data_IF_054618519727
#
_entry.id   IF_054618519727
#
_cell.length_a   1.000
_cell.length_b   1.000
_cell.length_c   1.000
_cell.angle_alpha   90.00
_cell.angle_beta   90.00
_cell.angle_gamma   90.00
#
_symmetry.space_group_name_H-M   'P 1'
#
loop_
_entity.id
_entity.type
_entity.pdbx_description
1 polymer ?
#
# COMPACT_ATOMS: atom_id res chain seq x y z
N UNK A 1 -16.83 13.97 -0.88
CA UNK A 1 -15.37 14.14 -0.66
C UNK A 1 -15.49 12.87 1.23
N UNK A 2 -14.65 12.03 0.50
CA UNK A 2 -13.98 11.42 1.77
C UNK A 2 -13.09 12.27 2.21
N UNK A 3 -13.18 12.55 3.63
CA UNK A 3 -12.46 13.58 4.00
C UNK A 3 -11.40 13.45 4.70
N UNK A 4 -10.16 12.62 4.10
CA UNK A 4 -8.71 12.06 4.20
C UNK A 4 -8.01 13.49 3.75
N UNK A 5 -7.40 14.57 4.95
CA UNK A 5 -6.69 15.29 4.22
C UNK A 5 -5.15 14.82 3.34
N UNK A 6 -4.40 15.82 2.13
CA UNK A 6 -3.63 15.38 1.86
C UNK A 6 -2.40 15.87 2.75
N UNK A 7 -1.09 15.09 2.30
CA UNK A 7 -0.28 15.13 3.39
C UNK A 7 -0.09 16.60 3.43
N UNK A 8 0.60 16.98 4.61
CA UNK A 8 0.55 18.54 5.35
C UNK A 8 2.23 18.51 4.85
N UNK A 9 3.01 17.74 4.08
CA UNK A 9 4.55 18.29 3.67
C UNK A 9 4.04 18.78 2.26
N UNK A 10 5.03 19.15 2.13
CA UNK A 10 5.28 19.95 0.75
C UNK A 10 5.50 18.41 -0.76
N UNK A 11 4.97 18.78 -1.62
CA UNK A 11 4.46 17.64 -2.74
C UNK A 11 6.38 17.93 -3.53
N UNK A 12 6.79 16.57 -3.00
CA UNK A 12 8.40 16.64 -3.70
C UNK A 12 8.41 16.54 -5.21
N UNK A 13 8.91 16.80 -6.04
CA UNK A 13 9.22 17.21 -7.52
C UNK A 13 9.54 15.45 -8.05
N UNK A 14 9.34 15.45 -9.42
CA UNK A 14 8.97 13.93 -9.61
C UNK A 14 8.47 13.06 -8.98
N UNK A 15 7.45 13.41 -8.18
CA UNK A 15 6.36 12.08 -7.43
C UNK A 15 5.33 11.99 -8.19
N UNK A 16 4.65 10.63 -7.67
CA UNK A 16 2.99 10.36 -7.49
C UNK A 16 2.63 10.04 -6.81
N UNK A 17 1.40 10.41 -6.26
CA UNK A 17 0.83 9.87 -4.90
C UNK A 17 -0.56 9.34 -5.83
N UNK A 18 -1.02 8.44 -4.83
CA UNK A 18 -2.60 7.73 -5.49
C UNK A 18 -3.23 7.66 -4.51
N UNK A 19 -4.42 7.71 -4.57
CA UNK A 19 -4.93 7.38 -2.80
C UNK A 19 -6.74 6.85 -3.50
N UNK A 20 -7.12 5.64 -3.07
CA UNK A 20 -8.22 5.04 -2.95
C UNK A 20 -8.77 5.12 -2.06
N UNK A 21 -10.23 5.86 -1.81
CA UNK A 21 -11.08 5.77 -0.38
C UNK A 21 -11.91 5.30 -0.80
N UNK A 22 -12.58 3.98 -0.07
CA UNK A 22 -13.79 2.88 0.21
C UNK A 22 -14.66 3.66 1.61
N UNK A 23 -15.59 3.91 1.41
CA UNK A 23 -16.72 4.36 2.50
C UNK A 23 -18.24 3.35 2.10
N UNK A 24 -18.78 2.52 3.12
CA UNK A 24 -19.70 1.73 3.21
C UNK A 24 -20.78 2.45 4.04
N UNK A 25 -21.67 3.31 3.28
CA UNK A 25 -22.63 3.44 3.99
C UNK A 25 -24.21 2.81 3.25
N UNK A 26 -24.81 2.76 4.29
CA UNK A 26 -26.61 2.02 3.91
C UNK A 26 -26.15 0.47 2.91
N UNK A 27 -25.57 -0.13 3.00
CA UNK A 27 -24.88 -1.13 2.05
C UNK A 27 -24.51 -0.58 1.07
N UNK A 28 -24.28 0.26 0.31
CA UNK A 28 -23.84 0.73 -0.46
C UNK A 28 -22.02 1.11 -0.48
N UNK A 29 -21.36 0.46 -1.28
CA UNK A 29 -19.79 1.16 -1.64
C UNK A 29 -19.84 2.00 -2.35
N UNK A 30 -19.28 3.24 -1.97
CA UNK A 30 -18.85 4.26 -2.43
C UNK A 30 -17.25 4.20 -2.86
N UNK A 31 -16.76 4.26 -3.65
CA UNK A 31 -15.27 4.43 -3.66
C UNK A 31 -15.15 6.05 -4.61
N UNK A 32 -13.59 6.41 -4.12
CA UNK A 32 -13.07 8.07 -4.89
C UNK A 32 -11.88 7.84 -4.80
N UNK A 33 -11.14 7.80 -5.90
CA UNK A 33 -10.18 8.13 -6.21
C UNK A 33 -9.66 9.31 -6.62
N UNK A 34 -8.44 9.62 -5.51
CA UNK A 34 -7.54 10.85 -5.86
C UNK A 34 -6.16 10.63 -6.28
N UNK A 35 -5.38 11.78 -7.06
CA UNK A 35 -4.35 11.42 -7.84
C UNK A 35 -3.44 12.71 -8.08
N UNK A 36 -1.96 12.80 -7.47
CA UNK A 36 -1.24 13.96 -7.99
C UNK A 36 -0.10 13.46 -8.38
N UNK A 37 0.39 14.53 -8.90
CA UNK A 37 1.66 14.00 -9.65
C UNK A 37 2.44 15.83 -10.24
N UNK A 38 3.71 15.66 -9.81
CA UNK A 38 5.25 16.01 -9.91
C UNK A 38 5.69 15.88 -10.89
N UNK A 39 5.61 14.69 -11.78
CA UNK A 39 6.46 14.01 -12.98
C UNK A 39 5.64 14.27 -13.94
N UNK A 40 6.36 15.14 -15.12
CA UNK A 40 5.95 15.46 -16.21
C UNK A 40 5.08 14.70 -16.90
N UNK A 41 5.32 13.11 -17.00
CA UNK A 41 4.23 12.52 -17.78
C UNK A 41 2.95 11.88 -17.33
N UNK A 42 2.88 11.94 -16.10
CA UNK A 42 1.94 11.92 -15.01
C UNK A 42 0.81 12.89 -14.66
N UNK A 43 -0.35 12.91 -14.40
CA UNK A 43 -1.41 13.85 -14.27
C UNK A 43 -2.17 13.39 -13.46
N UNK A 44 -3.05 14.43 -12.73
CA UNK A 44 -4.18 13.31 -12.03
C UNK A 44 -5.27 12.61 -12.85
N UNK A 45 -5.48 12.60 -14.39
CA UNK A 45 -6.10 11.77 -15.24
C UNK A 45 -5.45 10.83 -15.48
N UNK A 46 -4.48 10.18 -15.15
CA UNK A 46 -3.50 9.39 -16.31
C UNK A 46 -2.81 8.61 -15.17
N UNK A 47 -2.62 8.94 -13.68
CA UNK A 47 -1.82 8.10 -12.84
C UNK A 47 -2.47 6.79 -12.60
N UNK A 48 -4.25 6.45 -12.87
CA UNK A 48 -4.65 5.47 -12.50
C UNK A 48 -4.79 4.69 -13.86
N UNK A 49 -4.20 2.82 -13.90
CA UNK A 49 -5.06 2.07 -15.04
C UNK A 49 -6.04 1.49 -14.48
N UNK A 50 -7.09 1.71 -15.39
CA UNK A 50 -8.55 1.37 -14.84
C UNK A 50 -8.82 0.10 -15.03
N UNK A 51 -7.86 -0.84 -15.88
CA UNK A 51 -8.17 -2.18 -16.35
C UNK A 51 -7.55 -3.03 -15.31
N UNK A 52 -7.07 -2.60 -13.90
CA UNK A 52 -6.37 -3.32 -12.95
C UNK A 52 -6.76 -2.60 -11.96
N UNK A 53 -7.75 -1.65 -11.72
CA UNK A 53 -8.79 -1.36 -10.44
C UNK A 53 -9.66 -2.76 -9.94
N UNK A 54 -9.99 -3.44 -10.85
CA UNK A 54 -11.20 -4.02 -10.30
C UNK A 54 -10.79 -4.84 -9.15
N UNK A 55 -9.45 -5.47 -9.51
CA UNK A 55 -8.91 -6.46 -7.73
C UNK A 55 -8.97 -5.84 -6.83
N UNK A 56 -8.78 -4.41 -7.12
CA UNK A 56 -8.53 -3.22 -5.70
C UNK A 56 -9.89 -3.55 -5.22
N UNK A 57 -10.90 -2.93 -6.24
CA UNK A 57 -12.67 -2.64 -5.51
C UNK A 57 -13.04 -4.05 -4.92
N UNK A 58 -13.32 -5.16 -5.16
CA UNK A 58 -13.17 -6.63 -5.12
C UNK A 58 -12.41 -6.51 -3.88
N UNK A 59 -11.11 -6.33 -3.37
CA UNK A 59 -10.61 -6.44 -2.16
C UNK A 59 -10.84 -5.69 -1.32
N UNK A 60 -11.39 -4.35 -1.50
CA UNK A 60 -11.97 -3.30 -0.58
C UNK A 60 -13.36 -3.72 -0.22
N UNK A 61 -13.73 -4.00 -1.25
CA UNK A 61 -15.70 -4.17 -0.94
C UNK A 61 -15.45 -5.64 0.06
N UNK A 62 -15.02 -6.50 0.00
CA UNK A 62 -14.76 -7.71 1.06
C UNK A 62 -14.22 -7.73 2.07
N UNK A 63 -13.42 -6.34 2.39
CA UNK A 63 -13.06 -5.99 3.72
C UNK A 63 -14.02 -5.42 4.41
N UNK A 64 -14.65 -4.39 3.86
CA UNK A 64 -15.66 -3.66 4.22
C UNK A 64 -16.83 -4.25 4.68
N UNK A 65 -17.20 -5.46 3.66
CA UNK A 65 -18.42 -6.18 4.01
C UNK A 65 -18.04 -7.20 5.33
N UNK A 66 -16.96 -7.57 5.39
CA UNK A 66 -16.47 -8.04 7.09
C UNK A 66 -16.86 -7.70 7.83
N UNK A 67 -16.50 -6.17 7.57
CA UNK A 67 -16.19 -5.40 9.06
C UNK A 67 -17.05 -5.16 9.29
N UNK A 68 -18.43 -4.92 8.83
CA UNK A 68 -19.53 -4.56 8.83
C UNK A 68 -20.94 -5.60 9.61
N UNK A 69 -20.42 -6.94 8.35
CA UNK A 69 -21.13 -8.03 8.88
C UNK A 69 -20.62 -9.08 9.79
N UNK A 70 -19.21 -9.00 10.39
CA UNK A 70 -18.92 -9.45 11.81
C UNK A 70 -19.60 -9.32 12.77
N UNK A 71 -20.39 -10.80 13.48
CA UNK A 71 -20.83 -10.18 14.29
C UNK A 71 -20.66 -10.51 16.04
N UNK A 72 -19.36 -10.67 15.92
CA UNK A 72 -18.15 -10.51 17.20
C UNK A 72 -16.74 -9.68 16.67
N UNK A 73 -17.63 -8.82 15.97
CA UNK A 73 -16.34 -7.66 15.89
C UNK A 73 -15.69 -7.42 17.23
N UNK A 74 -16.69 -6.86 17.70
CA UNK A 74 -16.10 -6.06 19.17
C UNK A 74 -15.02 -7.39 19.99
N UNK A 75 -15.48 -8.29 20.05
CA UNK A 75 -14.59 -9.62 20.67
C UNK A 75 -13.13 -9.31 19.77
N UNK A 76 -12.67 -8.69 18.83
CA UNK A 76 -11.89 -8.81 17.95
C UNK A 76 -10.47 -8.23 18.84
N UNK A 77 -9.46 -8.87 18.74
CA UNK A 77 -7.76 -8.20 19.13
C UNK A 77 -7.33 -6.58 18.38
N UNK A 78 -8.68 -6.64 17.08
CA UNK A 78 -8.32 -5.43 16.65
C UNK A 78 -9.20 -4.43 16.52
N UNK A 79 -10.22 -4.70 17.33
CA UNK A 79 -11.68 -3.27 17.62
C UNK A 79 -10.78 -2.72 18.19
N UNK A 80 -11.70 -1.37 17.62
CA UNK A 80 -11.00 -0.08 17.95
C UNK A 80 -9.73 0.55 17.93
N UNK A 81 -9.20 0.00 16.94
CA UNK A 81 -8.01 0.46 16.59
C UNK A 81 -7.64 0.98 15.06
N UNK A 82 -6.84 1.62 14.93
CA UNK A 82 -5.99 1.90 13.51
C UNK A 82 -5.16 1.11 12.89
N UNK A 83 -5.76 0.00 12.27
CA UNK A 83 -4.38 -1.10 11.36
C UNK A 83 -3.50 -0.48 10.05
N UNK A 84 -2.54 -0.15 9.99
CA UNK A 84 -1.81 0.13 8.59
C UNK A 84 -0.93 -1.13 7.47
N UNK A 85 -1.52 -1.88 6.78
CA UNK A 85 -1.08 -2.81 6.28
C UNK A 85 0.21 -2.28 4.64
N UNK A 86 1.28 -2.58 5.25
CA UNK A 86 2.37 -1.63 4.27
C UNK A 86 3.22 -2.79 3.38
N UNK A 87 3.60 -2.49 2.27
CA UNK A 87 4.51 -2.77 1.39
C UNK A 87 5.29 -2.17 0.82
N UNK A 88 6.46 -2.27 -0.09
CA UNK A 88 7.22 -1.36 -0.42
C UNK A 88 8.18 -2.17 -1.70
N UNK A 89 8.67 -1.20 -2.59
CA UNK A 89 9.19 -1.74 -3.64
C UNK A 89 10.06 -1.13 -3.83
N UNK A 90 11.53 -1.55 -4.28
CA UNK A 90 12.89 -1.96 -4.16
C UNK A 90 13.39 -1.68 -5.67
N UNK A 91 14.74 -0.61 -5.84
CA UNK A 91 14.84 -0.67 -7.03
C UNK A 91 16.08 -1.90 -7.82
N UNK A 92 16.16 -2.88 -6.42
CA UNK A 92 17.45 -3.86 -6.58
C UNK A 92 17.20 -5.52 -6.26
N UNK A 93 17.02 -6.29 -6.28
CA UNK A 93 17.09 -7.58 -6.18
C UNK A 93 18.28 -8.06 -4.65
N UNK A 94 17.38 -8.65 -3.86
CA UNK A 94 18.60 -9.19 -2.64
C UNK A 94 19.88 -9.68 -3.43
N UNK A 95 20.97 -9.39 -2.74
CA UNK A 95 20.97 -8.97 -1.56
C UNK A 95 20.99 -6.85 -1.59
N UNK A 96 21.24 -7.25 -2.69
CA UNK A 96 21.36 -5.40 -2.79
C UNK A 96 20.05 -4.40 -2.99
N UNK A 97 18.90 -5.40 -2.70
CA UNK A 97 18.19 -4.87 -1.96
C UNK A 97 17.92 -3.60 -1.15
N UNK A 98 18.94 -3.93 -0.20
CA UNK A 98 19.23 -3.18 0.94
C UNK A 98 20.41 -2.12 0.93
N UNK A 99 21.27 -2.04 -0.30
CA UNK A 99 21.58 -0.85 -0.82
C UNK A 99 20.61 -0.11 -1.50
N UNK A 100 20.23 -0.69 -2.44
CA UNK A 100 18.81 -0.04 -3.22
C UNK A 100 18.01 0.92 -1.98
N UNK A 101 17.03 1.34 -2.60
CA UNK A 101 16.44 2.15 -1.76
C UNK A 101 14.79 2.14 -2.53
N UNK A 102 13.96 2.27 -1.31
CA UNK A 102 12.26 2.58 -1.56
C UNK A 102 12.03 3.39 -3.06
N UNK A 103 11.67 2.85 -3.90
CA UNK A 103 10.95 3.46 -4.99
C UNK A 103 9.48 3.61 -5.12
N UNK A 104 8.63 2.56 -4.16
CA UNK A 104 7.69 2.53 -4.27
C UNK A 104 6.73 2.58 -2.60
N UNK A 105 6.08 3.23 -1.94
CA UNK A 105 5.31 2.73 -1.06
C UNK A 105 4.00 2.88 -0.77
N UNK A 106 3.31 1.37 -0.86
CA UNK A 106 1.91 1.38 -0.50
C UNK A 106 1.77 1.20 0.79
N UNK A 107 -0.43 1.27 1.06
CA UNK A 107 -0.72 1.14 2.38
C UNK A 107 -1.55 0.79 2.24
N UNK A 108 -2.41 0.01 3.11
CA UNK A 108 -4.09 -0.07 3.40
C UNK A 108 -3.96 0.35 4.53
N UNK A 109 -5.42 0.89 4.79
CA UNK A 109 -5.60 1.70 6.27
C UNK A 109 -6.97 1.30 6.82
N UNK A 110 -7.25 0.35 7.74
CA UNK A 110 -8.42 0.39 8.41
C UNK A 110 -8.52 1.26 9.61
N UNK A 111 -9.60 2.10 9.80
CA UNK A 111 -9.80 2.55 11.18
C UNK A 111 -10.80 2.04 11.71
N UNK A 112 -11.23 1.53 13.12
CA UNK A 112 -12.59 1.16 13.11
C UNK A 112 -12.36 1.56 14.39
N UNK A 113 -11.64 3.15 15.26
CA UNK A 113 -11.49 3.61 16.56
C UNK A 113 -12.73 4.13 16.50
N UNK A 114 -13.54 5.23 15.60
CA UNK A 114 -14.40 5.78 15.55
C UNK A 114 -16.09 5.79 15.35
N UNK A 115 -16.18 4.77 13.70
CA UNK A 115 -17.04 4.69 13.29
C UNK A 115 -17.43 3.33 13.89
N UNK A 116 -19.20 2.97 14.26
CA UNK A 116 -19.65 1.98 13.84
C UNK A 116 -19.21 0.54 12.65
N UNK A 117 -19.14 -0.20 13.29
CA UNK A 117 -18.15 -1.04 12.12
C UNK A 117 -19.12 -1.25 10.51
N UNK A 118 -20.30 -0.92 10.42
CA UNK A 118 -21.37 -0.58 9.07
C UNK A 118 -20.68 0.18 8.71
N UNK A 119 -20.18 1.69 8.98
CA UNK A 119 -19.54 2.62 8.55
C UNK A 119 -18.20 2.68 9.01
N UNK A 120 -16.95 1.54 8.43
CA UNK A 120 -16.20 1.49 8.58
C UNK A 120 -15.51 2.26 7.26
N UNK A 121 -14.19 2.92 6.95
CA UNK A 121 -13.53 3.12 5.85
C UNK A 121 -12.50 2.63 5.74
N UNK A 122 -11.93 2.35 4.71
CA UNK A 122 -10.65 1.79 3.67
C UNK A 122 -10.54 2.64 3.18
N UNK A 123 -8.96 2.98 3.31
CA UNK A 123 -8.27 4.24 2.75
C UNK A 123 -7.12 3.42 1.99
N UNK A 124 -6.44 3.54 0.52
CA UNK A 124 -5.34 2.65 -0.23
C UNK A 124 -4.85 4.09 -0.20
N UNK A 125 -3.35 4.00 0.23
CA UNK A 125 -2.35 5.06 -0.22
C UNK A 125 -0.87 4.53 -0.97
N UNK A 126 -0.54 5.55 -1.95
CA UNK A 126 0.52 4.95 -2.62
C UNK A 126 1.27 5.88 -3.14
N UNK A 127 3.10 5.99 -2.46
CA UNK A 127 3.55 6.79 -3.64
C UNK A 127 4.74 6.62 -4.68
N UNK A 128 5.13 7.62 -4.90
CA UNK A 128 6.01 7.10 -6.26
C UNK A 128 7.45 8.08 -6.17
N UNK A 129 8.56 7.70 -6.04
CA UNK A 129 9.93 8.52 -6.18
C UNK A 129 10.48 7.97 -7.83
N UNK A 130 9.87 8.75 -8.65
CA UNK A 130 9.40 8.48 -9.91
C UNK A 130 11.28 8.39 -10.57
N UNK A 131 12.16 9.09 -9.68
CA UNK A 131 13.87 9.37 -10.69
C UNK A 131 14.74 8.60 -9.66
N UNK A 132 13.94 7.55 -8.71
CA UNK A 132 14.80 6.60 -8.35
C UNK A 132 15.83 7.25 -7.88
N UNK A 133 15.67 8.24 -7.08
CA UNK A 133 17.14 8.25 -6.56
C UNK A 133 16.96 8.09 -5.15
N UNK A 134 17.94 7.52 -4.23
CA UNK A 134 18.06 7.07 -2.71
C UNK A 134 17.73 8.39 -1.80
N UNK A 135 18.60 9.73 -2.10
CA UNK A 135 18.68 11.12 -1.13
C UNK A 135 16.60 11.09 -1.32
N UNK A 136 16.28 11.08 -1.86
CA UNK A 136 14.97 11.41 -2.56
C UNK A 136 13.96 10.31 -0.94
N UNK A 137 14.17 9.12 -1.20
CA UNK A 137 13.31 8.06 -0.19
C UNK A 137 13.06 8.73 1.19
N UNK A 138 13.46 9.57 1.42
CA UNK A 138 12.81 10.00 2.78
C UNK A 138 11.49 10.82 2.75
N UNK A 139 11.19 11.60 1.40
CA UNK A 139 9.94 12.55 0.84
C UNK A 139 9.06 10.83 0.81
N UNK A 140 8.84 9.66 0.52
CA UNK A 140 7.89 8.66 0.39
C UNK A 140 7.53 8.70 2.20
N UNK A 141 8.21 8.26 3.01
CA UNK A 141 7.94 8.38 4.15
C UNK A 141 7.18 10.10 4.35
N UNK A 142 7.78 10.65 4.34
CA UNK A 142 6.91 11.97 5.00
C UNK A 142 5.75 12.42 4.23
N UNK A 143 5.41 11.81 3.10
CA UNK A 143 3.96 11.74 2.63
C UNK A 143 2.93 10.76 3.48
N UNK A 144 3.75 9.23 4.04
CA UNK A 144 2.91 8.67 4.49
C UNK A 144 2.44 8.89 6.02
N UNK A 145 3.63 9.58 6.68
CA UNK A 145 3.65 10.12 8.00
C UNK A 145 2.00 10.15 8.63
N UNK A 146 1.35 10.88 8.02
CA UNK A 146 0.07 11.49 8.46
C UNK A 146 -1.01 10.41 8.65
N UNK A 147 -0.57 9.69 7.86
CA UNK A 147 -1.45 7.96 7.61
C UNK A 147 -0.54 7.37 8.86
N UNK A 148 0.47 7.45 9.32
CA UNK A 148 1.11 6.12 9.92
C UNK A 148 1.27 6.62 11.34
N UNK A 149 1.34 7.94 12.20
CA UNK A 149 1.92 8.37 12.92
C UNK A 149 1.10 7.57 14.25
N UNK A 150 -0.25 7.42 13.90
CA UNK A 150 -1.30 7.15 15.17
C UNK A 150 -1.93 5.62 14.85
N UNK A 151 -0.93 5.08 14.14
CA UNK A 151 -1.19 3.46 13.41
C UNK A 151 -1.25 3.00 15.05
N UNK A 152 -2.13 1.67 15.59
CA UNK A 152 -2.41 1.13 16.72
C UNK A 152 -1.42 -0.35 16.37
N UNK A 153 -1.96 -0.85 15.03
CA UNK A 153 -1.18 -1.98 14.49
C UNK A 153 -0.70 -1.96 12.59
N UNK A 154 0.60 -2.21 12.86
CA UNK A 154 0.93 -2.33 11.78
C UNK A 154 1.41 -3.61 11.16
N UNK A 155 0.70 -3.87 9.62
CA UNK A 155 0.98 -5.33 9.21
C UNK A 155 1.63 -5.33 8.15
N UNK A 156 2.93 -6.37 7.81
CA UNK A 156 3.65 -6.51 7.27
C UNK A 156 3.79 -7.96 6.39
N UNK A 157 4.21 -8.15 5.36
CA UNK A 157 4.67 -9.29 4.74
C UNK A 157 6.21 -9.82 4.57
N UNK A 158 6.80 -9.99 5.58
CA UNK A 158 8.52 -9.71 6.00
C UNK A 158 8.85 -8.62 6.72
N UNK A 159 8.59 -8.38 8.05
CA UNK A 159 8.85 -7.43 8.58
C UNK A 159 10.75 -6.94 8.18
N UNK A 160 11.38 -8.51 8.32
CA UNK A 160 13.12 -8.27 8.49
C UNK A 160 13.32 -7.72 6.69
N UNK A 161 12.39 -7.33 5.96
CA UNK A 161 12.93 -6.66 4.63
C UNK A 161 12.03 -5.27 5.02
N UNK A 162 10.54 -5.37 4.92
CA UNK A 162 10.03 -3.92 4.51
C UNK A 162 10.11 -2.97 6.00
N UNK A 163 10.23 -3.77 7.09
CA UNK A 163 10.26 -2.38 8.13
C UNK A 163 11.76 -2.25 8.42
N UNK A 164 12.50 -2.81 8.19
CA UNK A 164 13.67 -3.08 8.33
C UNK A 164 14.73 -1.91 7.42
N UNK A 165 13.86 -2.19 6.06
CA UNK A 165 14.36 -0.84 5.01
C UNK A 165 14.02 0.29 5.27
N UNK A 166 12.49 0.60 6.20
CA UNK A 166 12.15 1.79 6.71
C UNK A 166 12.84 2.34 7.72
N UNK A 167 12.99 1.70 8.97
CA UNK A 167 13.85 1.93 9.14
C UNK A 167 15.50 2.54 9.37
N UNK A 168 16.03 1.73 8.25
CA UNK A 168 17.00 2.26 7.71
C UNK A 168 16.93 3.39 7.30
N UNK A 169 15.63 3.67 6.54
CA UNK A 169 15.57 5.23 5.74
C UNK A 169 15.10 6.38 7.26
N UNK A 170 14.60 5.86 7.90
CA UNK A 170 14.04 6.85 9.17
C UNK A 170 15.56 7.43 9.90
N UNK A 171 16.64 6.29 10.17
CA UNK A 171 17.51 6.39 11.00
C UNK A 171 18.80 7.38 9.85
N UNK A 172 18.56 7.04 8.61
CA UNK A 172 19.17 8.02 7.75
C UNK A 172 19.48 9.21 7.61
N UNK A 173 17.95 9.77 7.11
CA UNK A 173 17.22 10.89 7.06
C UNK A 173 17.26 11.79 8.50
N UNK A 174 17.71 11.35 9.87
CA UNK A 174 16.73 11.53 10.90
C UNK A 174 15.05 12.06 11.18
N UNK A 175 14.42 11.03 10.82
CA UNK A 175 12.85 11.14 10.43
C UNK A 175 12.07 10.89 12.04
N UNK A 176 11.70 12.00 12.50
CA UNK A 176 10.65 12.09 13.75
C UNK A 176 10.17 10.90 13.57
N UNK A 177 10.11 9.66 13.51
CA UNK A 177 8.78 8.59 13.95
C UNK A 177 9.56 7.21 14.08
N UNK A 178 8.97 6.79 15.02
CA UNK A 178 9.21 4.78 15.04
C UNK A 178 7.35 4.59 15.11
N UNK A 179 7.54 3.46 14.43
CA UNK A 179 6.32 2.66 14.13
C UNK A 179 6.08 2.01 15.24
N UNK A 180 5.03 1.58 15.86
CA UNK A 180 4.03 0.99 16.80
C UNK A 180 4.66 0.16 17.49
N UNK A 181 4.20 -0.36 18.62
CA UNK A 181 4.99 -1.36 19.08
C UNK A 181 4.58 -2.77 18.73
N UNK A 182 3.25 -2.64 17.91
CA UNK A 182 2.60 -3.95 17.30
C UNK A 182 2.72 -4.28 16.06
N UNK A 183 4.03 -4.54 15.64
CA UNK A 183 4.12 -4.95 14.24
C UNK A 183 3.47 -6.59 13.89
N UNK A 184 2.86 -7.00 12.59
CA UNK A 184 2.75 -8.29 12.61
C UNK A 184 3.00 -8.38 11.84
N UNK A 185 3.79 -9.55 11.50
CA UNK A 185 4.57 -10.40 10.38
C UNK A 185 4.11 -11.24 9.91
N UNK A 186 2.63 -11.08 8.95
CA UNK A 186 2.27 -12.38 8.19
C UNK A 186 3.14 -13.36 7.96
N UNK A 187 4.47 -13.48 7.45
CA UNK A 187 5.30 -14.16 7.30
C UNK A 187 6.07 -15.06 8.23
N UNK A 188 5.24 -15.29 8.94
CA UNK A 188 5.44 -16.10 10.51
C UNK A 188 3.92 -17.07 10.44
N UNK A 189 2.99 -16.47 9.47
CA UNK A 189 1.73 -17.71 9.06
C UNK A 189 1.80 -17.99 8.18
N UNK A 190 2.11 -17.80 7.17
CA UNK A 190 2.16 -17.72 5.30
C UNK A 190 3.49 -17.69 4.84
N UNK A 191 4.19 -18.99 4.36
CA UNK A 191 5.48 -18.90 3.99
C UNK A 191 5.39 -17.84 2.40
N UNK A 192 4.64 -17.96 2.28
CA UNK A 192 4.57 -16.60 0.42
C UNK A 192 3.24 -16.12 0.47
N UNK A 193 3.34 -15.01 -0.37
CA UNK A 193 1.73 -14.56 -0.46
C UNK A 193 1.22 -15.03 -1.43
N UNK A 194 1.34 -16.01 -2.02
CA UNK A 194 0.91 -17.38 -3.02
C UNK A 194 -0.27 -18.01 -1.63
N UNK A 195 0.82 -18.57 -0.86
CA UNK A 195 0.30 -19.39 0.03
C UNK A 195 -0.84 -18.69 0.79
N UNK A 196 -0.68 -17.06 1.30
CA UNK A 196 -1.69 -15.69 1.96
C UNK A 196 -3.03 -16.44 1.00
N UNK A 197 -2.43 -15.79 0.14
CA UNK A 197 -3.48 -15.82 -1.22
C UNK A 197 -4.32 -17.25 -1.27
N UNK A 198 -4.07 -18.58 -1.09
CA UNK A 198 -4.44 -19.73 -1.54
C UNK A 198 -5.20 -20.14 -0.21
N UNK A 199 -4.93 -19.35 1.36
CA UNK A 199 -5.91 -19.01 2.15
C UNK A 199 -7.36 -18.72 2.33
N UNK A 200 -6.97 -17.23 1.07
CA UNK A 200 -7.77 -16.62 0.97
C UNK A 200 -8.90 -16.92 0.00
N UNK A 201 -8.56 -18.10 -0.60
CA UNK A 201 -9.24 -18.33 -1.97
C UNK A 201 -10.16 -19.44 -1.29
N UNK A 202 -9.71 -20.69 -0.46
CA UNK A 202 -9.95 -21.37 0.78
C UNK A 202 -11.02 -20.91 1.46
N UNK A 203 -10.90 -19.86 2.41
CA UNK A 203 -11.96 -19.10 3.10
C UNK A 203 -13.13 -18.27 2.41
N UNK A 204 -12.52 -17.65 1.41
CA UNK A 204 -13.54 -16.62 1.52
C UNK A 204 -13.41 -16.42 -0.05
N UNK A 205 -13.13 -17.52 -0.55
CA UNK A 205 -13.29 -17.59 -1.88
C UNK A 205 -12.82 -15.87 -3.20
N UNK A 206 -11.87 -15.09 -2.49
CA UNK A 206 -11.49 -14.60 -2.51
C UNK A 206 -9.69 -14.56 -3.70
N UNK A 207 -9.97 -14.45 -4.88
CA UNK A 207 -8.84 -14.30 -6.22
C UNK A 207 -8.47 -12.92 -6.48
N UNK A 208 -7.04 -12.69 -6.68
CA UNK A 208 -6.93 -11.91 -7.91
C UNK A 208 -6.76 -12.19 -8.98
N UNK A 209 -7.43 -11.46 -10.24
CA UNK A 209 -7.43 -12.07 -11.34
C UNK A 209 -6.78 -11.25 -12.28
N UNK A 210 -6.43 -10.26 -11.99
CA UNK A 210 -5.40 -9.09 -12.81
C UNK A 210 -4.43 -8.52 -12.86
N UNK A 211 -4.22 -8.94 -10.99
CA UNK A 211 -2.71 -8.39 -10.93
C UNK A 211 -1.92 -9.36 -9.96
N UNK A 212 -1.63 -10.45 -10.57
CA UNK A 212 -1.01 -11.86 -10.16
C UNK A 212 0.49 -11.49 -10.48
N UNK A 213 1.01 -11.81 -9.00
CA UNK A 213 2.93 -11.48 -9.44
C UNK A 213 3.43 -12.42 -10.30
N UNK A 214 3.23 -12.24 -11.64
CA UNK A 214 3.68 -13.67 -12.34
C UNK A 214 3.60 -12.94 -13.98
N UNK A 215 2.90 -12.15 -14.78
CA UNK A 215 2.70 -11.93 -16.17
C UNK A 215 4.28 -10.91 -16.53
N UNK A 216 5.46 -11.78 -16.35
CA UNK A 216 6.61 -11.30 -16.45
C UNK A 216 7.48 -10.78 -17.91
N UNK A 217 6.74 -11.31 -19.05
CA UNK A 217 7.25 -10.60 -20.49
C UNK A 217 7.09 -8.87 -20.69
N UNK A 218 6.20 -9.07 -19.72
CA UNK A 218 5.67 -7.10 -20.24
C UNK A 218 6.58 -6.41 -19.23
N UNK A 219 6.80 -7.25 -17.72
CA UNK A 219 7.21 -6.16 -16.93
C UNK A 219 8.70 -5.99 -17.03
N UNK A 220 9.48 -7.10 -17.59
CA UNK A 220 10.92 -6.51 -17.87
C UNK A 220 11.45 -5.88 -19.54
N UNK A 221 10.19 -5.88 -20.12
CA UNK A 221 10.45 -5.17 -21.39
C UNK A 221 10.43 -3.41 -21.18
N UNK A 222 9.86 -2.79 -19.96
CA UNK A 222 9.86 -1.77 -19.58
C UNK A 222 10.50 -1.29 -18.57
N UNK A 223 11.03 -2.25 -17.36
CA UNK A 223 12.01 -2.08 -16.16
C UNK A 223 13.46 -1.64 -16.58
N UNK A 224 13.66 -0.45 -17.21
CA UNK A 224 15.64 -0.07 -16.99
C UNK A 224 15.52 1.57 -16.38
N UNK A 225 16.13 1.74 -14.93
CA UNK A 225 16.15 2.82 -13.97
C UNK A 225 17.37 3.45 -15.22
N UNK A 226 18.29 5.01 -15.15
CA UNK A 226 18.76 5.22 -15.44
C UNK A 226 20.33 4.63 -15.49
N UNK A 227 20.33 3.62 -16.75
CA UNK A 227 21.97 3.27 -17.12
C UNK A 227 22.58 4.14 -18.09
N UNK A 228 23.59 3.78 -18.68
CA UNK A 228 24.56 4.96 -19.23
C UNK A 228 24.03 4.69 -20.90
N UNK A 229 22.81 4.69 -20.80
CA UNK A 229 22.29 4.58 -22.53
C UNK A 229 21.05 5.55 -22.22
N UNK A 230 20.59 6.53 -21.46
CA UNK A 230 19.86 7.57 -21.67
C UNK A 230 18.75 7.53 -20.35
N UNK A 231 17.73 8.67 -20.02
CA UNK A 231 17.13 9.24 -19.81
C UNK A 231 15.64 9.12 -20.31
N UNK A 232 14.35 8.17 -19.84
CA UNK A 232 13.10 8.93 -20.15
C UNK A 232 12.51 7.39 -20.86
N UNK A 233 11.79 6.38 -19.69
CA UNK A 233 10.86 5.07 -19.93
C UNK A 233 9.51 5.43 -19.10
N UNK A 234 8.79 5.05 -19.43
CA UNK A 234 7.45 4.83 -18.74
C UNK A 234 7.40 4.52 -17.83
N UNK A 235 6.83 4.44 -16.45
CA UNK A 235 6.42 4.32 -15.28
C UNK A 235 5.47 3.25 -15.57
N UNK A 236 5.00 2.31 -16.31
CA UNK A 236 3.94 1.59 -16.59
C UNK A 236 3.60 0.00 -16.17
N UNK A 237 2.35 -0.60 -15.37
CA UNK A 237 1.71 0.53 -14.25
C UNK A 237 1.71 -0.15 -12.88
N UNK A 238 2.53 0.90 -12.40
CA UNK A 238 3.67 1.02 -11.56
C UNK A 238 3.18 -0.18 -10.05
N UNK A 239 1.62 0.13 -9.97
CA UNK A 239 1.38 0.46 -8.47
C UNK A 239 0.95 -0.81 -7.67
N UNK A 240 0.03 -1.35 -8.93
CA UNK A 240 -1.98 -2.29 -8.14
C UNK A 240 -1.49 -3.26 -7.53
N UNK A 241 -0.27 -4.21 -8.06
CA UNK A 241 0.12 -5.57 -7.08
C UNK A 241 0.72 -4.89 -5.85
N UNK A 242 1.25 -4.13 -5.66
CA UNK A 242 1.95 -3.40 -4.58
C UNK A 242 0.54 -3.41 -3.66
N UNK A 243 -0.56 -1.97 -3.91
CA UNK A 243 -1.55 -2.21 -3.53
C UNK A 243 -2.19 -3.68 -3.08
N UNK A 244 -1.92 -4.45 -3.74
CA UNK A 244 -3.05 -5.67 -3.23
C UNK A 244 -1.95 -6.36 -1.96
N UNK A 245 -0.55 -6.48 -2.16
CA UNK A 245 0.30 -6.46 -0.96
C UNK A 245 0.16 -6.31 -0.42
N UNK A 246 -0.35 -4.76 -0.22
CA UNK A 246 -1.36 -4.54 1.51
C UNK A 246 -2.68 -5.02 1.69
N UNK A 247 -3.19 -5.38 0.44
CA UNK A 247 -4.96 -5.24 1.07
C UNK A 247 -5.22 -6.67 1.23
N UNK A 248 -4.02 -7.79 0.57
CA UNK A 248 -4.21 -9.41 1.06
C UNK A 248 -3.75 -9.63 2.91
N UNK A 249 -2.64 -9.15 2.82
CA UNK A 249 -2.42 -9.41 4.35
C UNK A 249 -2.96 -8.88 5.36
N UNK A 250 -4.06 -7.68 5.05
CA UNK A 250 -4.88 -6.87 5.70
C UNK A 250 -5.91 -7.48 5.82
N UNK A 251 -6.28 -8.21 4.51
CA UNK A 251 -8.00 -9.66 4.67
C UNK A 251 -7.66 -10.51 4.81
N UNK A 252 -6.32 -11.34 5.04
CA UNK A 252 -5.88 -12.00 6.00
C UNK A 252 -5.59 -12.49 7.48
N UNK A 253 -5.40 -11.09 7.83
CA UNK A 253 -5.23 -10.54 9.26
C UNK A 253 -6.88 -10.27 10.14
N UNK A 254 -7.75 -9.70 9.28
CA UNK A 254 -9.07 -9.93 9.47
C UNK A 254 -9.59 -11.34 9.99
#
# INVERSE_FOLDING_TARGET
>A
MIDWPPSQCEFPDNFVERMIAFDKCENKINCELLGRSSYHEYTENNVWDEGILDDIFAAGERILDYTACCPDINEKSYFGKKIVSIDIETTTWFPKAYEGFVNILGMSVLDLRENAPENSKLLIHQTFNMLRKKEQACHLLHLALDILNDADIVLVFNQGFDIKILNTIIENFCIEYEFPETIIDLKNNYRSLAQLEQYLKTKVNFRRLNSEKGSYPDYYKLFKGKGSKGVGKQIEPIGIYNIMDTLTPLYAYL
#
